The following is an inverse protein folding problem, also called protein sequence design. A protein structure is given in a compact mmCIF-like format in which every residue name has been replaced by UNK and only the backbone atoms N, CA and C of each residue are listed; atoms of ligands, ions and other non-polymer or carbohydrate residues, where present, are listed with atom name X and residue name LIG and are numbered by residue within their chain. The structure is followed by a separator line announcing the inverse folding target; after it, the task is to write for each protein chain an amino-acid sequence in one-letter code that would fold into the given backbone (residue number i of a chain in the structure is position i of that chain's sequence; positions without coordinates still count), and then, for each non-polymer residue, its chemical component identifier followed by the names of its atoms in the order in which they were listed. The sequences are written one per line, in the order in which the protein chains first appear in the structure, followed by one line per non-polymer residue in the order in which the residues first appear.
data_IF_652979363404
#
_entry.id   IF_652979363404
#
_cell.length_a   1.000
_cell.length_b   1.000
_cell.length_c   1.000
_cell.angle_alpha   90.00
_cell.angle_beta   90.00
_cell.angle_gamma   90.00
#
_symmetry.space_group_name_H-M   'P 1'
#
loop_
_entity.id
_entity.type
_entity.pdbx_description
1 polymer ?
#
# COMPACT_ATOMS: atom_id res chain seq x y z
N UNK A 1 5.54 -15.02 17.44
CA UNK A 1 4.32 -13.88 17.23
C UNK A 1 3.02 -14.97 17.94
N UNK A 2 2.56 -14.70 18.82
CA UNK A 2 1.21 -15.43 19.17
C UNK A 2 0.24 -14.57 17.93
N UNK A 3 -0.89 -16.19 18.06
CA UNK A 3 -1.87 -15.13 16.60
C UNK A 3 -2.58 -14.33 17.15
N UNK A 4 -2.80 -14.35 18.55
CA UNK A 4 -3.53 -12.93 18.94
C UNK A 4 -2.79 -11.71 18.64
N UNK A 5 -1.61 -11.83 18.69
CA UNK A 5 -0.39 -10.66 18.13
C UNK A 5 -0.66 -10.49 16.71
N UNK A 6 -0.61 -10.95 15.97
CA UNK A 6 -0.60 -10.88 14.89
C UNK A 6 -2.15 -10.36 14.35
N UNK A 7 -3.40 -10.79 14.76
CA UNK A 7 -4.53 -10.02 14.77
C UNK A 7 -4.55 -8.31 15.40
N UNK A 8 -4.05 -8.56 16.04
CA UNK A 8 -3.25 -7.22 16.69
C UNK A 8 -3.00 -6.34 15.76
N UNK A 9 -1.82 -6.86 14.75
CA UNK A 9 -0.97 -5.96 13.93
C UNK A 9 -1.33 -6.01 12.50
N UNK A 10 -1.94 -6.86 12.45
CA UNK A 10 -3.10 -6.86 11.49
C UNK A 10 -4.07 -5.47 11.40
N UNK A 11 -4.78 -5.91 11.84
CA UNK A 11 -5.76 -4.40 13.04
C UNK A 11 -5.42 -3.19 12.68
N UNK A 12 -3.66 -2.94 13.18
CA UNK A 12 -3.29 -1.31 13.10
C UNK A 12 -2.78 -1.51 11.46
N UNK A 13 -2.17 -2.22 11.18
CA UNK A 13 -1.65 -2.19 9.90
C UNK A 13 -3.07 -1.60 8.73
N UNK A 14 -4.09 -1.84 8.75
CA UNK A 14 -5.24 -1.75 7.76
C UNK A 14 -5.65 -0.25 8.22
N UNK A 15 -5.67 0.09 9.86
CA UNK A 15 -5.64 1.50 9.96
C UNK A 15 -5.20 2.32 9.65
N UNK A 16 -3.82 2.01 10.06
CA UNK A 16 -2.82 2.55 9.35
C UNK A 16 -2.79 3.35 7.59
N UNK A 17 -2.66 2.08 6.79
CA UNK A 17 -2.44 2.40 5.52
C UNK A 17 -3.82 3.09 5.31
N UNK A 18 -5.32 2.64 6.06
CA UNK A 18 -6.69 3.54 5.51
C UNK A 18 -6.34 5.35 6.16
N UNK A 19 -5.76 5.49 7.09
CA UNK A 19 -5.31 6.79 7.49
C UNK A 19 -4.27 7.35 6.76
N UNK A 20 -3.25 7.15 6.27
CA UNK A 20 -2.44 7.55 5.57
C UNK A 20 -2.55 7.58 3.91
N UNK A 21 -2.58 6.56 3.66
CA UNK A 21 -2.84 6.48 1.86
C UNK A 21 -4.39 6.59 1.43
N UNK A 22 -5.29 6.61 2.18
CA UNK A 22 -6.50 6.91 1.96
C UNK A 22 -7.49 8.14 2.04
N UNK A 23 -6.91 8.58 3.49
CA UNK A 23 -7.23 9.76 4.28
C UNK A 23 -6.12 11.15 4.37
N UNK A 24 -5.08 11.05 3.18
CA UNK A 24 -4.22 12.05 3.15
C UNK A 24 -3.39 11.98 4.22
N UNK A 25 -3.18 11.42 5.21
CA UNK A 25 -2.43 11.29 6.39
C UNK A 25 -1.39 12.16 7.27
N UNK A 26 -1.01 12.13 7.91
CA UNK A 26 -0.11 13.65 8.65
C UNK A 26 1.41 13.28 7.99
N UNK A 27 1.55 13.89 7.29
CA UNK A 27 2.85 14.48 6.76
C UNK A 27 3.61 15.06 7.73
N UNK A 28 4.88 13.90 7.76
CA UNK A 28 6.18 14.61 8.81
C UNK A 28 7.36 14.90 7.98
N UNK A 29 7.91 15.67 8.74
CA UNK A 29 9.43 15.69 8.24
C UNK A 29 10.10 14.71 7.70
N UNK A 30 11.00 14.97 6.44
CA UNK A 30 11.51 13.88 5.60
C UNK A 30 12.55 12.94 6.92
N UNK A 31 12.25 11.96 7.07
CA UNK A 31 13.50 10.98 7.32
C UNK A 31 14.91 10.47 6.40
N UNK A 32 14.29 11.10 5.61
CA UNK A 32 15.64 10.74 4.48
C UNK A 32 15.81 12.12 3.25
N UNK A 33 16.87 12.30 2.66
CA UNK A 33 16.49 13.58 2.10
C UNK A 33 15.66 13.18 0.80
N UNK A 34 15.05 14.16 0.80
CA UNK A 34 13.83 13.82 -0.49
C UNK A 34 12.84 13.21 -0.27
N UNK A 35 12.54 12.41 0.86
CA UNK A 35 11.74 11.57 1.62
C UNK A 35 10.32 11.89 1.52
N UNK A 36 8.92 11.66 1.42
CA UNK A 36 7.78 11.72 1.79
C UNK A 36 7.24 11.10 3.27
N UNK A 37 7.24 11.44 3.88
CA UNK A 37 7.04 10.92 5.06
C UNK A 37 5.88 10.88 5.60
N UNK A 38 4.49 9.82 5.97
CA UNK A 38 3.39 9.83 6.82
C UNK A 38 3.42 8.97 7.81
N UNK A 39 2.76 9.19 8.83
CA UNK A 39 2.88 8.66 9.86
C UNK A 39 1.85 8.23 10.46
N UNK A 40 1.09 7.45 11.16
CA UNK A 40 -0.07 7.37 12.18
C UNK A 40 0.03 6.55 13.44
N UNK A 41 -0.32 6.91 14.60
CA UNK A 41 -0.03 6.47 15.91
C UNK A 41 -1.15 6.01 16.66
N UNK A 42 -0.96 4.62 17.12
CA UNK A 42 -2.81 4.61 18.26
C UNK A 42 -1.82 3.26 19.51
N UNK A 43 -1.73 3.43 20.35
CA UNK A 43 -1.21 3.40 21.78
C UNK A 43 0.06 2.83 21.25
N UNK A 44 0.99 1.29 21.69
CA UNK A 44 1.86 0.99 21.59
C UNK A 44 2.41 1.11 20.45
N UNK A 45 1.61 1.20 19.19
CA UNK A 45 2.08 1.14 17.73
C UNK A 45 1.92 2.34 17.32
N UNK A 46 3.32 2.23 16.41
CA UNK A 46 3.29 3.64 15.14
C UNK A 46 3.77 2.85 13.55
N UNK A 47 3.68 3.92 12.91
CA UNK A 47 3.94 3.67 11.80
C UNK A 47 4.15 4.52 10.67
N UNK A 48 5.26 4.15 9.96
CA UNK A 48 5.83 4.78 9.10
C UNK A 48 5.63 5.00 7.89
N UNK A 49 5.17 5.24 6.65
CA UNK A 49 5.61 5.06 5.07
C UNK A 49 6.42 5.67 4.50
N UNK A 50 7.83 5.99 4.56
CA UNK A 50 8.58 6.96 3.66
C UNK A 50 9.15 6.33 2.44
N UNK A 51 8.96 7.37 1.11
CA UNK A 51 9.16 6.98 -0.48
C UNK A 51 9.52 7.65 -0.97
N UNK A 52 10.23 7.81 -2.03
CA UNK A 52 10.69 8.84 -3.21
C UNK A 52 9.69 8.17 -4.26
N UNK A 53 9.89 9.52 -4.78
CA UNK A 53 9.57 10.02 -6.19
C UNK A 53 7.56 10.34 -6.38
N UNK A 54 6.57 10.51 -7.92
CA UNK A 54 5.49 10.80 -7.98
C UNK A 54 4.82 9.76 -8.89
N UNK A 55 5.53 9.99 -10.52
CA UNK A 55 4.76 9.27 -11.30
C UNK A 55 5.49 7.69 -10.87
N UNK A 56 6.49 7.26 -11.13
CA UNK A 56 7.74 6.14 -10.49
C UNK A 56 7.70 6.43 -9.15
N UNK A 57 7.39 5.80 -8.18
CA UNK A 57 8.05 5.50 -6.81
C UNK A 57 8.05 4.44 -6.15
N UNK A 58 8.82 4.65 -5.24
CA UNK A 58 9.63 3.83 -4.71
C UNK A 58 9.01 4.03 -2.75
N UNK A 59 8.98 3.30 -1.88
CA UNK A 59 8.80 3.18 -0.76
C UNK A 59 9.39 1.95 0.66
N UNK A 60 9.36 2.27 1.66
CA UNK A 60 8.80 1.22 2.54
C UNK A 60 8.23 2.03 3.96
N UNK A 61 7.54 1.23 4.13
CA UNK A 61 6.05 1.40 5.30
C UNK A 61 6.97 0.47 6.67
N UNK A 62 7.11 0.68 7.58
CA UNK A 62 7.49 0.03 9.20
C UNK A 62 6.70 0.34 10.61
N UNK A 63 6.27 -0.85 10.43
CA UNK A 63 5.21 -0.64 11.62
C UNK A 63 6.65 -1.24 13.25
N UNK A 64 6.46 -0.31 14.09
CA UNK A 64 6.93 -0.64 15.80
C UNK A 64 6.31 -0.81 16.37
N UNK A 65 6.29 -1.06 17.58
CA UNK A 65 5.49 -1.55 18.94
C UNK A 65 6.53 -1.57 19.83
N UNK A 66 5.90 -0.12 20.67
CA UNK A 66 7.11 0.29 21.92
C UNK A 66 8.63 0.92 20.90
N UNK A 67 8.52 1.54 19.90
CA UNK A 67 9.69 1.96 19.34
C UNK A 67 10.56 0.87 18.98
N UNK A 68 10.55 -0.37 18.94
CA UNK A 68 11.39 -1.72 18.16
C UNK A 68 10.31 -2.09 16.67
N UNK A 69 11.15 -2.09 15.57
CA UNK A 69 10.28 -2.46 14.54
C UNK A 69 10.18 -3.71 14.39
N UNK A 70 8.80 -4.04 13.80
CA UNK A 70 8.31 -5.33 14.02
C UNK A 70 7.63 -5.86 12.72
N UNK A 71 7.43 -5.21 11.85
CA UNK A 71 6.91 -5.49 10.60
C UNK A 71 7.33 -4.06 9.36
N UNK A 72 7.92 -4.49 8.08
CA UNK A 72 8.07 -3.76 7.14
C UNK A 72 7.66 -4.50 5.76
N UNK A 73 7.22 -3.64 4.98
CA UNK A 73 6.71 -3.38 3.64
C UNK A 73 7.43 -2.84 2.75
N UNK A 74 8.16 -3.47 1.67
CA UNK A 74 8.49 -2.71 0.42
C UNK A 74 7.99 -2.77 -0.46
N UNK A 75 7.98 -1.73 -1.27
CA UNK A 75 6.77 -1.15 -2.92
C UNK A 75 7.83 -0.24 -3.41
N UNK A 76 7.71 -1.02 -5.07
CA UNK A 76 7.71 -0.48 -5.94
C UNK A 76 6.91 -0.07 -7.10
N UNK A 77 6.22 1.40 -7.43
CA UNK A 77 5.06 1.78 -7.82
C UNK A 77 5.52 2.77 -9.35
N UNK A 78 4.38 1.93 -10.56
CA UNK A 78 4.92 2.73 -11.87
C UNK A 78 4.18 3.18 -12.93
N UNK A 79 4.19 3.71 -13.21
CA UNK A 79 3.58 3.94 -14.75
C UNK A 79 4.06 3.45 -15.91
N UNK A 80 3.04 2.55 -16.75
CA UNK A 80 3.87 1.89 -17.65
C UNK A 80 3.51 2.68 -19.07
N UNK A 81 1.74 2.90 -19.09
CA UNK A 81 1.36 3.69 -20.38
C UNK A 81 1.31 4.83 -20.10
N UNK A 82 2.14 6.22 -20.12
CA UNK A 82 1.87 7.43 -19.71
C UNK A 82 0.78 8.38 -20.60
N UNK A 83 0.48 7.70 -21.78
CA UNK A 83 -0.21 8.32 -23.03
C UNK A 83 -1.96 7.63 -22.35
N UNK A 84 -1.73 6.85 -21.84
CA UNK A 84 -3.30 6.17 -21.47
C UNK A 84 -3.83 6.39 -19.80
N UNK A 85 -2.59 6.55 -18.95
CA UNK A 85 -3.50 6.99 -17.48
C UNK A 85 -2.51 8.04 -16.97
N UNK A 86 -2.95 9.15 -16.43
CA UNK A 86 -2.02 10.25 -15.79
C UNK A 86 -1.60 9.60 -14.26
N UNK A 87 -0.17 9.93 -13.58
CA UNK A 87 -0.33 9.65 -12.36
C UNK A 87 -1.67 9.37 -11.32
N UNK A 88 -2.05 10.59 -11.18
CA UNK A 88 -3.49 11.88 -10.44
C UNK A 88 -4.38 10.69 -10.71
N UNK A 89 -4.86 9.75 -11.81
CA UNK A 89 -5.70 9.44 -12.12
C UNK A 89 -5.68 8.50 -11.61
N UNK A 90 -4.37 6.96 -11.86
CA UNK A 90 -4.14 6.14 -11.18
C UNK A 90 -3.81 6.26 -9.63
N UNK A 91 -3.24 7.26 -8.90
CA UNK A 91 -3.22 7.04 -7.51
C UNK A 91 -4.90 7.76 -6.84
N UNK A 92 -5.88 8.08 -7.82
CA UNK A 92 -7.16 8.45 -7.30
C UNK A 92 -7.51 6.80 -7.67
N UNK A 93 -7.79 6.24 -8.94
CA UNK A 93 -8.18 4.57 -8.86
C UNK A 93 -7.71 3.78 -7.57
N UNK A 94 -6.38 3.96 -7.34
CA UNK A 94 -6.14 3.21 -6.26
C UNK A 94 -6.45 3.25 -4.94
N UNK A 95 -6.75 4.72 -4.42
CA UNK A 95 -7.24 5.24 -3.48
C UNK A 95 -8.96 4.42 -3.36
N UNK A 96 -9.55 4.91 -4.08
CA UNK A 96 -10.96 4.26 -4.00
C UNK A 96 -11.46 2.97 -4.32
N UNK A 97 -10.44 1.47 -4.53
CA UNK A 97 -10.37 0.41 -4.67
C UNK A 97 -10.17 0.36 -3.36
N UNK A 98 -8.71 0.66 -2.88
CA UNK A 98 -7.92 -0.03 -1.24
C UNK A 98 -8.67 0.96 -0.24
N UNK A 99 -9.55 2.12 -0.32
CA UNK A 99 -10.88 2.37 0.83
C UNK A 99 -11.60 1.32 0.91
N UNK A 100 -11.58 0.38 -0.18
CA UNK A 100 -13.12 -0.73 -0.30
C UNK A 100 -12.57 -1.66 0.68
N UNK A 101 -11.50 -2.42 0.33
CA UNK A 101 -10.62 -3.12 0.75
C UNK A 101 -10.38 -3.13 2.39
N UNK A 102 -9.67 -2.04 2.54
CA UNK A 102 -9.27 -1.76 4.07
C UNK A 102 -11.20 -1.44 5.13
N UNK A 103 -12.07 -1.21 4.70
CA UNK A 103 -13.58 -1.37 4.81
C UNK A 103 -13.70 -2.92 5.22
N UNK A 104 -12.81 -3.93 4.55
CA UNK A 104 -12.79 -5.22 5.34
C UNK A 104 -11.95 -5.99 6.02
N UNK A 105 -11.79 -4.84 6.65
CA UNK A 105 -10.37 -5.56 7.78
C UNK A 105 -9.46 -6.04 7.51
N UNK A 106 -8.70 -5.71 6.37
CA UNK A 106 -7.74 -6.21 5.54
C UNK A 106 -6.85 -5.67 4.46
N UNK A 107 -5.42 -6.31 4.09
CA UNK A 107 -5.26 -5.45 2.97
C UNK A 107 -4.51 -6.46 2.13
N UNK A 108 -4.59 -8.02 2.56
CA UNK A 108 -3.94 -9.03 1.64
C UNK A 108 -5.28 -10.21 1.30
N UNK A 109 -4.99 -10.65 0.42
CA UNK A 109 -6.17 -12.08 0.02
C UNK A 109 -6.75 -11.95 -0.99
N UNK A 110 -6.16 -10.54 -2.17
CA UNK A 110 -6.61 -10.29 -3.30
C UNK A 110 -7.73 -9.47 -3.50
N UNK A 111 -7.80 -8.40 -4.30
CA UNK A 111 -8.80 -7.45 -4.61
C UNK A 111 -9.14 -7.04 -6.15
N UNK A 112 -10.32 -6.98 -6.50
CA UNK A 112 -10.46 -6.68 -7.89
C UNK A 112 -11.70 -5.09 -7.78
N UNK A 113 -11.24 -4.12 -8.09
CA UNK A 113 -12.23 -3.16 -7.92
C UNK A 113 -12.42 -2.29 -9.28
N UNK A 114 -13.40 -1.98 -10.05
CA UNK A 114 -13.73 -1.65 -11.20
C UNK A 114 -13.65 0.11 -10.91
N UNK A 115 -13.63 1.18 -11.82
CA UNK A 115 -13.64 2.41 -11.64
C UNK A 115 -14.22 3.09 -13.35
N UNK A 116 -14.33 4.37 -13.04
CA UNK A 116 -14.55 5.05 -14.54
C UNK A 116 -13.27 5.07 -15.32
N UNK A 117 -12.10 5.12 -14.51
CA UNK A 117 -10.67 5.22 -15.23
C UNK A 117 -9.66 4.49 -15.40
N UNK A 118 -10.34 2.78 -14.82
CA UNK A 118 -9.51 1.30 -14.94
C UNK A 118 -9.86 0.57 -13.85
N UNK A 119 -9.77 -0.60 -13.89
CA UNK A 119 -10.27 -1.64 -13.03
C UNK A 119 -8.77 -2.09 -12.33
N UNK A 120 -8.73 -1.59 -10.89
CA UNK A 120 -7.86 -1.78 -9.72
C UNK A 120 -7.43 -3.68 -9.67
N UNK A 121 -6.54 -4.05 -9.83
CA UNK A 121 -6.21 -5.39 -9.55
C UNK A 121 -5.10 -5.88 -8.55
N UNK A 122 -5.60 -6.52 -7.29
CA UNK A 122 -4.66 -7.02 -6.59
C UNK A 122 -4.29 -8.48 -6.60
N UNK A 123 -3.21 -9.35 -6.25
CA UNK A 123 -2.67 -10.61 -6.23
C UNK A 123 -2.02 -10.66 -5.35
N UNK A 124 -1.54 -11.40 -4.08
CA UNK A 124 -0.76 -11.75 -3.52
C UNK A 124 -0.59 -12.93 -2.45
N UNK A 125 0.29 -13.26 -2.33
CA UNK A 125 0.35 -15.05 -1.64
C UNK A 125 1.10 -14.85 -0.24
N UNK A 126 0.93 -15.33 0.51
CA UNK A 126 0.76 -15.70 1.72
C UNK A 126 0.05 -14.50 3.15
N UNK A 127 0.82 -14.31 4.55
CA UNK A 127 -0.32 -13.82 5.04
C UNK A 127 0.40 -12.48 5.44
N UNK A 128 -0.04 -11.84 6.85
CA UNK A 128 0.62 -10.68 7.50
C UNK A 128 2.25 -10.73 7.62
N UNK A 129 2.45 -12.28 8.56
CA UNK A 129 3.80 -12.62 8.70
C UNK A 129 4.82 -12.55 7.36
N UNK A 130 4.56 -13.08 6.18
CA UNK A 130 5.72 -13.37 5.46
C UNK A 130 4.41 -13.28 3.57
N UNK A 131 4.68 -11.98 2.85
CA UNK A 131 4.26 -12.53 1.75
C UNK A 131 4.70 -11.09 0.51
N UNK A 132 4.54 -11.48 -0.67
CA UNK A 132 4.81 -11.16 -1.58
C UNK A 132 3.35 -10.52 -2.81
N UNK A 133 3.34 -9.92 -3.35
CA UNK A 133 1.77 -9.24 -4.35
C UNK A 133 2.20 -8.37 -5.33
N UNK A 134 1.69 -8.34 -6.25
CA UNK A 134 1.66 -7.36 -7.50
C UNK A 134 0.18 -6.86 -7.70
N UNK A 135 0.38 -5.65 -7.57
CA UNK A 135 -1.34 -4.61 -7.97
C UNK A 135 -1.07 -3.79 -9.17
N UNK A 136 -2.17 -3.62 -10.13
CA UNK A 136 -1.98 -3.04 -11.62
C UNK A 136 -3.65 -2.56 -11.75
N UNK A 137 -3.68 -1.55 -12.57
CA UNK A 137 -4.68 -0.71 -13.48
C UNK A 137 -4.67 -1.28 -14.85
N UNK A 138 -5.78 -1.94 -15.26
CA UNK A 138 -5.81 -1.98 -16.75
C UNK A 138 -7.16 -0.89 -16.86
N UNK A 139 -7.33 -0.76 -18.49
CA UNK A 139 -8.32 0.39 -19.24
C UNK A 139 -8.45 -0.29 -20.41
N UNK A 140 -9.53 -0.31 -20.47
CA UNK A 140 -9.93 -1.14 -21.93
C UNK A 140 -9.40 -0.37 -23.32
N UNK A 141 -8.99 -0.39 -24.05
CA UNK A 141 -8.36 -0.29 -25.26
C UNK A 141 -8.27 -1.34 -26.48
N UNK A 142 -9.74 -0.83 -27.46
CA UNK A 142 -9.78 -1.66 -28.56
C UNK A 142 -10.45 -3.07 -28.36
N UNK A 143 -11.52 -3.13 -27.33
CA UNK A 143 -12.15 -4.12 -26.62
C UNK A 143 -10.89 -5.25 -25.63
N UNK A 144 -9.72 -4.72 -25.46
CA UNK A 144 -8.36 -5.29 -25.04
C UNK A 144 -8.15 -4.76 -23.74
N UNK A 145 -8.38 -5.33 -22.44
CA UNK A 145 -7.17 -4.69 -21.11
C UNK A 145 -6.10 -4.38 -21.22
N UNK A 146 -5.75 -3.41 -21.40
CA UNK A 146 -4.00 -2.95 -21.36
C UNK A 146 -3.87 -2.66 -19.92
N UNK A 147 -2.65 -3.18 -19.24
CA UNK A 147 -2.23 -2.71 -17.94
C UNK A 147 -1.36 -1.68 -18.10
N UNK A 148 -1.56 -0.41 -17.69
CA UNK A 148 -1.22 0.75 -17.43
C UNK A 148 -0.52 1.23 -16.03
N UNK A 149 -0.57 0.83 -15.36
CA UNK A 149 0.14 0.56 -13.87
C UNK A 149 0.64 -0.27 -13.15
N UNK A 150 1.44 -0.96 -12.37
CA UNK A 150 2.20 -1.96 -11.93
C UNK A 150 2.73 -1.50 -10.83
N UNK A 151 2.65 -2.06 -9.82
CA UNK A 151 3.30 -1.97 -8.05
C UNK A 151 3.36 -3.49 -7.93
N UNK A 152 5.00 -3.62 -7.23
CA UNK A 152 5.13 -4.87 -6.44
C UNK A 152 6.16 -5.09 -5.22
N UNK A 153 5.15 -5.33 -4.13
CA UNK A 153 5.31 -5.34 -3.14
C UNK A 153 5.37 -6.61 -2.26
N UNK A 154 6.07 -6.85 -1.18
CA UNK A 154 6.68 -7.95 -0.27
C UNK A 154 6.80 -7.19 0.88
N UNK A 155 6.67 -8.03 1.79
CA UNK A 155 7.11 -7.84 3.52
C UNK A 155 7.03 -8.89 4.74
N UNK A 156 6.59 -8.55 5.77
CA UNK A 156 6.55 -9.56 6.96
C UNK A 156 6.88 -8.89 8.33
N UNK A 157 7.58 -9.79 9.18
CA UNK A 157 7.47 -9.63 10.30
C UNK A 157 9.00 -9.29 10.51
N UNK A 158 9.77 -8.79 11.24
CA UNK A 158 11.16 -8.59 11.28
C UNK A 158 11.23 -9.53 13.02
N UNK A 159 12.36 -10.11 12.81
CA UNK A 159 12.68 -10.86 13.77
C UNK A 159 14.29 -10.95 14.21
N UNK A 160 14.73 -10.55 15.38
CA UNK A 160 16.03 -10.48 15.74
C UNK A 160 16.67 -12.04 16.51
#
# INVERSE_FOLDING_TARGET
MSDLALERLNAFIVKAKAATYVGGGVRSPPCRPGSHDLEFHEGAFSYLDSYFGGTDFIGQEVVYYDGAPVWAMNYYGRILEPARIAAADAGWVIQQSLSKLYEQGRFLGGWKHSTDLGTYVDTNEGDVASFTGVEWITREVDGKDVRVYELVYHGGLIKE
#
